data_IF_015667109509
#
_entry.id   IF_015667109509
#
_cell.length_a   1.000
_cell.length_b   1.000
_cell.length_c   1.000
_cell.angle_alpha   90.00
_cell.angle_beta   90.00
_cell.angle_gamma   90.00
#
_symmetry.space_group_name_H-M   'P 1'
#
loop_
_entity.id
_entity.type
_entity.pdbx_description
1 polymer ?
#
# COMPACT_ATOMS: atom_id res chain seq x y z
N UNK A 1 -28.29 -39.60 20.00
CA UNK A 1 -29.14 -40.70 18.79
C UNK A 1 -28.71 -39.47 17.79
N UNK A 2 -27.94 -39.77 16.77
CA UNK A 2 -27.99 -40.53 15.62
C UNK A 2 -29.56 -39.19 14.72
N UNK A 3 -29.94 -38.57 13.42
CA UNK A 3 -29.29 -39.15 12.49
C UNK A 3 -29.30 -38.14 11.22
N UNK A 4 -28.23 -38.02 10.23
CA UNK A 4 -28.23 -38.35 8.90
C UNK A 4 -29.41 -37.07 8.12
N UNK A 5 -28.84 -36.09 7.19
CA UNK A 5 -28.78 -35.76 6.05
C UNK A 5 -29.54 -36.39 5.08
N UNK A 6 -30.33 -36.12 4.16
CA UNK A 6 -30.76 -36.08 3.01
C UNK A 6 -30.99 -35.04 2.06
N UNK A 7 -29.67 -34.17 1.38
CA UNK A 7 -29.46 -34.32 -0.57
C UNK A 7 -31.10 -34.48 -0.94
N UNK A 8 -31.74 -33.78 -1.55
CA UNK A 8 -32.48 -33.51 -2.85
C UNK A 8 -31.87 -32.81 -3.77
N UNK A 9 -32.21 -33.96 -4.72
CA UNK A 9 -31.26 -33.43 -6.62
C UNK A 9 -32.81 -32.87 -7.06
N UNK A 10 -32.49 -31.86 -7.74
CA UNK A 10 -33.27 -31.98 -9.43
C UNK A 10 -32.67 -30.93 -10.18
N UNK A 11 -31.53 -31.82 -11.28
CA UNK A 11 -32.01 -32.04 -13.18
C UNK A 11 -32.45 -30.40 -13.51
N UNK A 12 -30.98 -30.19 -14.04
CA UNK A 12 -31.25 -30.33 -15.53
C UNK A 12 -32.39 -29.82 -16.92
N UNK A 13 -31.54 -28.77 -17.36
CA UNK A 13 -31.88 -28.98 -18.65
C UNK A 13 -30.88 -27.95 -19.70
N UNK A 14 -30.81 -28.74 -20.46
CA UNK A 14 -29.28 -29.20 -21.77
C UNK A 14 -29.65 -27.72 -23.07
N UNK A 15 -28.43 -27.45 -23.67
CA UNK A 15 -28.72 -26.74 -24.87
C UNK A 15 -27.65 -26.84 -25.50
N UNK A 16 -27.27 -27.80 -26.31
CA UNK A 16 -26.73 -28.29 -27.32
C UNK A 16 -24.83 -28.31 -27.63
N UNK A 17 -24.65 -29.29 -27.42
CA UNK A 17 -23.44 -30.19 -28.14
C UNK A 17 -22.68 -29.61 -29.38
N UNK A 18 -21.27 -29.81 -29.16
CA UNK A 18 -20.71 -30.08 -30.42
C UNK A 18 -19.38 -30.40 -30.24
N UNK A 19 -18.79 -32.10 -30.84
CA UNK A 19 -17.92 -32.69 -30.00
C UNK A 19 -16.89 -32.37 -31.09
N UNK A 20 -15.46 -32.13 -30.40
CA UNK A 20 -14.23 -33.38 -30.88
C UNK A 20 -13.23 -33.42 -29.91
N UNK A 21 -12.71 -34.75 -29.90
CA UNK A 21 -11.20 -34.93 -29.55
C UNK A 21 -10.81 -34.37 -27.81
N UNK A 22 -10.68 -35.74 -27.41
CA UNK A 22 -9.99 -36.39 -25.86
C UNK A 22 -8.38 -35.60 -26.61
N UNK A 23 -8.46 -34.97 -25.58
CA UNK A 23 -6.53 -34.80 -24.89
C UNK A 23 -6.64 -34.88 -23.34
N UNK A 24 -5.97 -36.20 -23.05
CA UNK A 24 -5.41 -36.27 -21.89
C UNK A 24 -4.26 -35.83 -21.03
N UNK A 25 -4.55 -34.54 -20.45
CA UNK A 25 -3.09 -34.58 -19.60
C UNK A 25 -3.95 -34.32 -18.04
N UNK A 26 -2.96 -35.47 -17.59
CA UNK A 26 -2.79 -35.50 -15.86
C UNK A 26 -2.57 -34.08 -15.12
N UNK A 27 -3.30 -33.10 -14.57
CA UNK A 27 -2.97 -32.21 -13.65
C UNK A 27 -3.46 -32.81 -12.52
N UNK A 28 -3.19 -33.52 -11.94
CA UNK A 28 -2.73 -33.81 -10.43
C UNK A 28 -3.26 -32.72 -9.95
N UNK A 29 -4.19 -32.52 -9.33
CA UNK A 29 -4.63 -31.51 -8.53
C UNK A 29 -4.31 -31.91 -7.04
N UNK A 30 -2.66 -30.88 -6.59
CA UNK A 30 -2.26 -31.12 -5.65
C UNK A 30 -3.45 -30.66 -4.32
N UNK A 31 -3.94 -31.01 -3.78
CA UNK A 31 -4.72 -30.90 -2.76
C UNK A 31 -3.71 -31.09 -1.58
N UNK A 32 -2.83 -29.30 -1.45
CA UNK A 32 -2.38 -29.41 0.04
C UNK A 32 -3.60 -29.55 1.04
N UNK A 33 -3.23 -30.64 1.56
CA UNK A 33 -3.97 -30.71 2.87
C UNK A 33 -2.89 -29.94 3.81
N UNK A 34 -3.91 -29.17 4.56
CA UNK A 34 -3.24 -28.07 5.59
C UNK A 34 -2.65 -29.52 6.52
N UNK A 35 -1.32 -28.96 7.23
CA UNK A 35 -0.35 -29.27 7.89
C UNK A 35 -0.82 -30.02 8.82
N UNK A 36 -1.45 -31.35 8.95
CA UNK A 36 -2.04 -31.99 10.28
C UNK A 36 -1.59 -30.91 11.72
N UNK A 37 -2.70 -30.31 12.36
CA UNK A 37 -1.95 -29.92 13.78
C UNK A 37 -1.41 -30.35 14.88
N UNK A 38 -1.30 -31.79 14.32
CA UNK A 38 -0.84 -32.96 15.75
C UNK A 38 0.05 -33.03 15.97
N UNK A 39 1.73 -32.34 15.18
CA UNK A 39 2.87 -32.38 15.55
C UNK A 39 3.56 -31.10 15.90
N UNK A 40 3.07 -29.86 16.42
CA UNK A 40 3.69 -28.52 16.83
C UNK A 40 4.51 -28.98 17.99
N UNK A 41 5.71 -29.05 18.17
CA UNK A 41 6.57 -28.93 19.73
C UNK A 41 5.81 -28.27 20.44
N UNK A 42 5.88 -29.10 21.81
CA UNK A 42 5.34 -28.45 22.95
C UNK A 42 5.89 -27.34 23.58
N UNK A 43 6.48 -26.42 23.36
CA UNK A 43 6.95 -25.39 23.19
C UNK A 43 6.03 -24.27 22.63
N UNK A 44 5.75 -24.77 21.39
CA UNK A 44 4.88 -23.77 20.39
C UNK A 44 3.19 -23.91 20.92
N UNK A 45 2.75 -24.85 21.34
CA UNK A 45 1.91 -25.30 21.66
C UNK A 45 2.12 -23.91 23.02
N UNK A 46 2.67 -24.33 24.63
CA UNK A 46 3.11 -23.15 24.98
C UNK A 46 2.91 -22.04 24.79
N UNK A 47 3.52 -21.11 23.97
CA UNK A 47 3.56 -20.00 23.12
C UNK A 47 2.07 -19.46 23.22
N UNK A 48 1.82 -20.35 22.20
CA UNK A 48 0.01 -20.22 21.72
C UNK A 48 -1.17 -19.85 22.71
N UNK A 49 -0.84 -20.13 23.63
CA UNK A 49 -1.38 -20.56 24.65
C UNK A 49 -1.86 -18.95 25.22
N UNK A 50 -0.17 -18.93 26.01
CA UNK A 50 0.28 -17.68 26.14
C UNK A 50 -0.02 -16.35 25.76
N UNK A 51 -0.25 -16.71 24.39
CA UNK A 51 -0.64 -15.28 23.21
C UNK A 51 -2.34 -15.57 23.19
N UNK A 52 -3.06 -16.10 23.71
CA UNK A 52 -4.46 -16.36 23.85
C UNK A 52 -4.45 -15.64 25.07
N UNK A 53 -3.97 -15.70 26.42
CA UNK A 53 -3.94 -15.41 27.80
C UNK A 53 -3.72 -13.95 27.73
N UNK A 54 -2.38 -13.58 27.02
CA UNK A 54 -1.89 -12.29 27.05
C UNK A 54 -3.11 -11.27 25.80
N UNK A 55 -3.50 -11.90 25.39
CA UNK A 55 -5.32 -11.17 24.18
C UNK A 55 -6.34 -11.10 25.45
N UNK A 56 -6.73 -12.05 26.14
CA UNK A 56 -7.53 -12.13 26.66
C UNK A 56 -8.01 -11.11 27.98
N UNK A 57 -6.70 -11.22 28.30
CA UNK A 57 -6.26 -9.74 29.86
C UNK A 57 -6.34 -8.52 29.12
N UNK A 58 -6.20 -8.57 28.14
CA UNK A 58 -5.78 -7.03 26.97
C UNK A 58 -7.56 -6.39 27.04
N UNK A 59 -7.61 -5.16 27.53
CA UNK A 59 -8.87 -4.33 27.39
C UNK A 59 -8.61 -3.63 26.04
N UNK A 60 -9.08 -4.09 24.74
CA UNK A 60 -8.56 -3.72 23.11
C UNK A 60 -9.68 -2.35 22.98
N UNK A 61 -10.30 -2.13 24.08
CA UNK A 61 -10.95 -0.49 23.75
C UNK A 61 -10.11 0.61 24.75
N UNK A 62 -9.27 0.11 25.56
CA UNK A 62 -8.07 1.33 25.85
C UNK A 62 -6.92 0.95 25.25
N UNK A 63 -6.41 2.70 25.23
CA UNK A 63 -5.15 2.52 24.52
C UNK A 63 -3.60 2.18 25.45
N UNK A 64 -4.47 2.54 26.75
CA UNK A 64 -3.12 2.32 27.90
C UNK A 64 -2.59 0.71 27.81
N UNK A 65 -3.56 -0.08 27.71
CA UNK A 65 -4.00 -1.60 28.02
C UNK A 65 -3.09 -2.11 26.46
N UNK A 66 -3.85 -1.54 25.31
CA UNK A 66 -2.91 -1.98 24.11
C UNK A 66 -1.64 -1.65 23.99
N UNK A 67 -1.13 -0.26 24.85
CA UNK A 67 0.13 -0.18 24.73
C UNK A 67 1.27 -1.13 25.54
N UNK A 68 0.73 -1.87 26.74
CA UNK A 68 0.97 -2.63 27.33
C UNK A 68 1.22 -4.29 27.01
N UNK A 69 0.32 -4.29 25.90
CA UNK A 69 0.38 -5.90 25.03
C UNK A 69 1.75 -5.60 24.53
N UNK A 70 2.31 -4.74 23.84
CA UNK A 70 3.14 -4.71 22.69
C UNK A 70 4.23 -5.36 23.27
N UNK A 71 5.06 -4.79 24.52
CA UNK A 71 6.25 -5.50 24.70
C UNK A 71 6.15 -6.91 25.37
N UNK A 72 5.18 -7.47 25.79
CA UNK A 72 4.84 -8.36 25.75
C UNK A 72 4.92 -9.26 24.85
N UNK A 73 3.93 -8.94 23.78
CA UNK A 73 3.82 -9.75 22.55
C UNK A 73 5.09 -9.51 21.80
N UNK A 74 5.78 -8.83 21.65
CA UNK A 74 7.43 -8.90 21.27
C UNK A 74 8.29 -9.52 21.77
N UNK A 75 8.06 -9.72 22.87
CA UNK A 75 8.83 -11.30 23.76
C UNK A 75 8.68 -12.34 24.02
N UNK A 76 7.14 -12.53 23.33
CA UNK A 76 6.47 -14.09 22.89
C UNK A 76 7.24 -14.38 21.31
N UNK A 77 7.10 -13.55 20.53
CA UNK A 77 7.53 -13.70 18.89
C UNK A 77 8.83 -13.87 19.22
N UNK A 78 9.90 -12.61 20.06
CA UNK A 78 11.38 -13.01 19.90
C UNK A 78 11.91 -14.35 20.48
N UNK A 79 10.91 -15.40 21.38
CA UNK A 79 11.27 -16.93 22.15
C UNK A 79 10.39 -17.52 21.25
N UNK A 80 9.32 -17.23 20.47
CA UNK A 80 8.65 -18.12 19.58
C UNK A 80 9.19 -19.09 19.02
N UNK A 81 9.04 -19.91 19.03
CA UNK A 81 9.43 -21.71 18.60
C UNK A 81 8.59 -22.19 17.52
N UNK A 82 8.82 -22.78 16.02
CA UNK A 82 7.91 -22.93 15.32
C UNK A 82 7.25 -21.85 14.25
N UNK A 83 6.44 -22.18 13.41
CA UNK A 83 5.86 -21.16 12.51
C UNK A 83 4.70 -20.42 13.38
N UNK A 84 4.25 -19.04 12.87
CA UNK A 84 3.61 -18.25 13.47
C UNK A 84 2.44 -18.93 13.78
N UNK A 85 1.16 -19.05 13.92
CA UNK A 85 -0.05 -19.36 14.84
C UNK A 85 -0.78 -18.63 13.47
N UNK A 86 -1.91 -18.89 12.59
CA UNK A 86 -2.56 -17.97 11.89
C UNK A 86 -3.52 -17.12 12.96
N UNK A 87 -2.68 -15.86 13.20
CA UNK A 87 -3.85 -14.90 13.25
C UNK A 87 -5.09 -14.33 13.47
N UNK A 88 -6.02 -15.07 12.35
CA UNK A 88 -7.74 -14.76 12.13
C UNK A 88 -8.27 -15.84 12.79
N UNK A 89 -7.47 -16.99 13.70
CA UNK A 89 -8.44 -17.57 14.77
C UNK A 89 -8.41 -16.97 15.99
N UNK A 90 -7.36 -15.92 16.27
CA UNK A 90 -6.90 -15.35 17.57
C UNK A 90 -7.62 -13.86 17.78
N UNK A 91 -6.90 -13.27 16.23
CA UNK A 91 -8.01 -12.00 16.60
C UNK A 91 -8.45 -11.49 15.87
N UNK A 92 -9.88 -10.69 16.11
CA UNK A 92 -10.69 -10.26 15.01
C UNK A 92 -9.93 -9.13 14.20
N UNK A 93 -10.19 -8.44 13.18
CA UNK A 93 -9.54 -7.96 12.25
C UNK A 93 -9.53 -6.50 13.09
N UNK A 94 -10.24 -5.69 13.65
CA UNK A 94 -10.01 -4.53 14.60
C UNK A 94 -9.04 -4.32 15.35
N UNK A 95 -8.96 -5.34 16.26
CA UNK A 95 -8.30 -5.94 16.99
C UNK A 95 -6.47 -5.97 16.22
N UNK A 96 -6.38 -6.66 15.45
CA UNK A 96 -5.51 -6.85 14.61
C UNK A 96 -5.05 -5.27 14.01
N UNK A 97 -5.92 -4.68 13.59
CA UNK A 97 -5.82 -3.03 13.32
C UNK A 97 -5.29 -2.35 14.03
N UNK A 98 -5.58 -2.15 15.69
CA UNK A 98 -5.18 -1.18 16.71
C UNK A 98 -3.58 -1.55 16.77
N UNK A 99 -3.52 -3.42 16.74
CA UNK A 99 -2.03 -3.54 17.21
C UNK A 99 -1.02 -3.35 16.45
N UNK A 100 -1.45 -3.38 15.16
CA UNK A 100 -0.50 -3.08 13.81
C UNK A 100 -0.35 -1.29 14.10
N UNK A 101 -1.28 -0.61 14.34
CA UNK A 101 -1.29 1.36 14.43
C UNK A 101 -0.44 1.55 15.75
N UNK A 102 -0.20 0.91 16.20
CA UNK A 102 0.56 0.76 17.79
C UNK A 102 1.97 -0.01 17.97
N UNK A 103 2.09 -1.11 17.26
CA UNK A 103 3.72 -1.01 17.33
C UNK A 103 3.99 -0.68 16.51
N UNK A 104 3.42 0.29 15.50
CA UNK A 104 4.46 1.24 14.39
C UNK A 104 4.68 2.62 14.92
N UNK A 105 3.53 3.04 16.06
CA UNK A 105 3.73 4.15 16.56
C UNK A 105 4.19 4.35 17.86
N UNK A 106 4.52 3.48 18.54
CA UNK A 106 4.96 2.71 20.04
C UNK A 106 5.96 3.94 20.37
N UNK A 107 5.78 4.22 21.42
CA UNK A 107 6.67 5.29 21.77
C UNK A 107 7.91 5.28 22.79
N UNK A 108 8.15 3.76 23.33
CA UNK A 108 9.41 3.06 23.58
C UNK A 108 10.37 3.68 23.13
N UNK A 109 11.88 4.18 23.49
CA UNK A 109 12.74 4.58 22.83
C UNK A 109 13.77 3.00 22.21
N UNK A 110 13.57 2.03 22.80
CA UNK A 110 13.95 0.83 22.84
C UNK A 110 13.24 0.18 21.45
N UNK A 111 12.14 0.60 21.38
CA UNK A 111 10.82 0.32 20.21
C UNK A 111 11.53 1.02 19.07
N UNK A 112 12.62 0.36 18.27
CA UNK A 112 12.93 0.97 17.25
C UNK A 112 12.57 0.32 15.46
N UNK A 113 13.08 0.89 14.37
CA UNK A 113 12.72 -0.10 13.28
C UNK A 113 12.34 -1.46 13.18
N UNK A 114 13.48 -1.68 13.78
CA UNK A 114 13.70 -3.19 13.67
C UNK A 114 12.94 -4.13 14.35
N UNK A 115 12.68 -3.32 15.34
CA UNK A 115 11.40 -4.40 16.06
C UNK A 115 10.22 -3.99 15.55
N UNK A 116 10.09 -3.47 15.10
CA UNK A 116 8.84 -2.88 14.46
C UNK A 116 8.76 -3.79 12.95
N UNK A 117 9.52 -4.19 12.10
CA UNK A 117 9.88 -5.08 11.21
C UNK A 117 9.68 -6.03 11.68
N UNK A 118 10.48 -7.00 12.97
CA UNK A 118 10.05 -7.95 13.44
C UNK A 118 8.78 -8.57 13.84
N UNK A 119 8.16 -7.63 14.18
CA UNK A 119 6.64 -8.20 14.60
C UNK A 119 5.78 -7.97 13.08
N UNK A 120 5.94 -6.91 12.36
CA UNK A 120 5.37 -7.33 11.18
C UNK A 120 5.65 -8.74 10.42
N UNK A 121 6.83 -8.71 10.49
CA UNK A 121 7.20 -10.29 9.55
C UNK A 121 6.87 -11.05 10.00
N UNK A 122 6.53 -11.59 11.45
CA UNK A 122 6.06 -12.55 12.15
C UNK A 122 4.68 -12.39 12.32
N UNK A 123 3.94 -10.70 11.56
CA UNK A 123 2.29 -11.08 11.67
C UNK A 123 2.37 -11.72 9.50
N UNK A 124 3.44 -10.97 8.85
CA UNK A 124 3.15 -11.99 7.11
C UNK A 124 3.48 -13.18 7.70
N UNK A 125 4.15 -13.76 8.17
CA UNK A 125 4.65 -15.33 7.84
C UNK A 125 3.69 -16.18 8.68
N UNK A 126 2.55 -15.57 9.13
CA UNK A 126 1.51 -15.97 9.77
C UNK A 126 0.61 -16.25 8.38
N UNK A 127 0.40 -15.44 7.07
CA UNK A 127 -0.41 -15.70 6.41
C UNK A 127 -1.16 -14.49 6.62
N UNK A 128 -1.38 -13.73 7.27
CA UNK A 128 -2.60 -12.82 8.31
C UNK A 128 -2.45 -11.79 7.09
N UNK A 129 -3.80 -11.63 6.58
CA UNK A 129 -3.98 -10.61 5.83
C UNK A 129 -5.45 -9.65 6.03
N UNK A 130 -5.74 -8.62 6.02
CA UNK A 130 -6.99 -7.53 6.17
C UNK A 130 -7.78 -7.62 5.29
N UNK A 131 -8.40 -9.12 5.67
CA UNK A 131 -9.65 -9.16 5.25
C UNK A 131 -11.23 -9.01 5.80
N UNK A 132 -11.38 -7.47 5.52
CA UNK A 132 -13.03 -7.38 6.41
C UNK A 132 -13.93 -7.06 5.50
N UNK A 133 -15.34 -7.67 6.05
CA UNK A 133 -16.04 -7.77 5.39
C UNK A 133 -16.44 -6.51 4.51
N UNK A 134 -16.48 -6.11 3.13
CA UNK A 134 -17.07 -5.09 2.45
C UNK A 134 -18.50 -4.54 3.16
N UNK A 135 -18.21 -3.49 3.94
CA UNK A 135 -19.97 -2.52 3.95
C UNK A 135 -20.02 -1.69 2.65
N UNK A 136 -20.76 -2.04 2.25
CA UNK A 136 -21.66 -1.45 1.31
C UNK A 136 -22.35 0.17 1.70
N UNK A 137 -22.40 1.23 1.39
CA UNK A 137 -23.64 1.92 1.06
C UNK A 137 -24.53 1.75 0.71
N UNK A 138 -25.58 3.13 0.87
CA UNK A 138 -27.22 2.58 0.68
C UNK A 138 -27.25 2.66 -0.98
N UNK A 139 -26.20 2.87 -1.73
CA UNK A 139 -26.02 3.22 -2.81
C UNK A 139 -25.21 1.66 -3.39
N UNK A 140 -25.31 0.55 -2.55
CA UNK A 140 -24.43 -0.53 -2.91
C UNK A 140 -22.76 -0.84 -3.26
N UNK A 141 -22.20 0.95 -3.13
CA UNK A 141 -20.74 1.09 -3.58
C UNK A 141 -20.23 0.61 -1.91
N UNK A 142 -18.73 -0.10 -2.08
CA UNK A 142 -17.76 -0.23 -1.00
C UNK A 142 -17.41 1.36 -0.21
N UNK A 143 -17.69 0.95 0.74
CA UNK A 143 -17.41 1.85 2.48
C UNK A 143 -15.91 2.21 2.19
N UNK A 144 -15.17 3.43 1.18
CA UNK A 144 -13.57 3.40 1.63
C UNK A 144 -12.96 4.43 2.73
N UNK A 145 -13.51 4.57 2.95
CA UNK A 145 -13.16 5.37 4.34
C UNK A 145 -13.16 4.39 5.96
N UNK A 146 -11.73 4.38 5.80
CA UNK A 146 -11.18 3.53 7.22
C UNK A 146 -9.72 3.64 7.80
N UNK A 147 -9.82 4.11 9.01
CA UNK A 147 -8.44 4.43 9.57
C UNK A 147 -7.59 2.51 9.44
N UNK A 148 -6.50 2.55 8.42
CA UNK A 148 -5.99 1.31 8.68
C UNK A 148 -4.62 1.85 9.34
N UNK A 149 -3.81 0.94 9.49
CA UNK A 149 -2.50 1.27 9.96
C UNK A 149 -1.45 1.92 8.91
N UNK A 150 -1.50 1.47 7.54
CA UNK A 150 -1.23 2.67 6.66
C UNK A 150 -1.30 3.85 6.72
N UNK A 151 -2.44 4.29 7.05
CA UNK A 151 -3.14 5.63 6.85
C UNK A 151 -2.74 6.06 7.99
N UNK A 152 -2.80 5.66 9.08
CA UNK A 152 -2.23 6.19 10.33
C UNK A 152 -0.61 5.96 10.40
N UNK A 153 0.11 5.29 9.83
CA UNK A 153 1.45 5.01 10.21
C UNK A 153 2.23 6.46 9.26
N UNK A 154 1.49 6.70 7.75
CA UNK A 154 2.29 7.23 6.91
C UNK A 154 2.35 8.95 7.45
N UNK A 155 1.87 9.41 8.12
CA UNK A 155 2.07 10.66 8.54
C UNK A 155 2.55 10.91 9.54
N UNK A 156 3.12 9.73 10.70
CA UNK A 156 3.43 9.73 11.98
C UNK A 156 4.98 9.18 11.69
N UNK A 157 5.12 10.39 12.73
CA UNK A 157 7.07 10.66 13.44
C UNK A 157 8.04 9.42 12.96
N UNK A 158 7.61 8.61 14.08
CA UNK A 158 8.33 7.44 14.07
C UNK A 158 8.16 6.57 12.69
N UNK A 159 7.54 6.44 11.78
CA UNK A 159 7.50 5.54 10.58
C UNK A 159 8.15 6.57 9.55
N UNK A 160 9.92 6.11 9.53
CA UNK A 160 10.45 6.81 8.24
C UNK A 160 11.41 5.78 7.82
N UNK A 161 10.98 4.54 7.69
CA UNK A 161 11.37 3.53 6.93
C UNK A 161 10.39 3.09 5.67
N UNK A 162 10.87 3.08 4.57
CA UNK A 162 9.86 2.76 3.59
C UNK A 162 9.60 1.63 3.91
N UNK A 163 10.34 0.21 3.89
CA UNK A 163 10.70 -0.80 4.58
C UNK A 163 8.97 -1.60 4.99
N UNK A 164 8.90 -0.65 6.87
CA UNK A 164 7.84 -0.66 7.35
C UNK A 164 6.62 -0.55 6.50
N UNK A 165 6.58 0.62 5.51
CA UNK A 165 5.06 1.04 4.13
C UNK A 165 4.85 -0.80 3.24
N UNK A 166 6.54 -1.26 2.74
CA UNK A 166 6.01 -2.11 2.10
C UNK A 166 5.83 -3.24 2.66
N UNK A 167 5.87 -3.94 3.97
CA UNK A 167 5.40 -4.68 4.98
C UNK A 167 4.23 -4.44 5.31
N UNK A 168 3.81 -3.31 5.40
CA UNK A 168 2.34 -2.91 5.63
C UNK A 168 1.46 -3.54 4.46
N UNK A 169 1.82 -3.00 3.01
CA UNK A 169 0.95 -3.37 1.70
C UNK A 169 0.84 -5.17 1.31
N UNK A 170 1.88 -6.00 2.35
CA UNK A 170 1.51 -7.08 2.35
C UNK A 170 0.67 -7.68 3.20
N UNK A 171 0.65 -6.94 4.09
CA UNK A 171 -0.93 -7.23 4.77
C UNK A 171 -2.26 -6.46 4.59
N UNK A 172 -2.19 -5.38 4.13
CA UNK A 172 -3.37 -4.72 3.32
C UNK A 172 -3.30 -4.91 1.56
N UNK A 173 -3.57 -6.22 1.49
CA UNK A 173 -3.11 -6.15 -0.01
C UNK A 173 -4.24 -6.31 -0.94
N UNK A 174 -5.74 -5.57 -0.83
CA UNK A 174 -6.89 -5.16 -1.12
C UNK A 174 -6.84 -4.05 -2.39
N UNK A 175 -6.06 -4.19 -3.25
CA UNK A 175 -5.39 -3.14 -4.53
C UNK A 175 -6.39 -2.76 -5.24
N UNK A 176 -7.76 -3.36 -5.46
CA UNK A 176 -9.13 -2.89 -5.89
C UNK A 176 -9.42 -2.04 -4.95
N UNK A 177 -9.27 -1.49 -3.58
CA UNK A 177 -9.78 -0.99 -2.74
C UNK A 177 -8.59 0.47 -2.42
N UNK A 178 -9.25 1.75 -2.75
CA UNK A 178 -8.31 3.01 -2.38
C UNK A 178 -9.13 3.31 -1.34
N UNK A 179 -8.43 2.56 0.21
CA UNK A 179 -8.89 3.18 1.08
C UNK A 179 -8.47 4.77 1.36
N UNK A 180 -9.48 5.38 2.69
CA UNK A 180 -8.90 6.98 2.63
C UNK A 180 -9.37 7.13 4.12
N UNK A 181 -8.04 7.99 4.37
CA UNK A 181 -8.46 8.31 5.81
C UNK A 181 -7.85 9.85 6.08
N UNK A 182 -8.69 10.56 6.80
CA UNK A 182 -8.78 12.29 6.86
C UNK A 182 -8.36 12.96 5.05
N UNK A 183 -7.16 12.88 4.97
CA UNK A 183 -6.97 13.67 3.71
C UNK A 183 -5.31 12.29 2.81
N UNK A 184 -5.36 11.52 3.17
CA UNK A 184 -4.75 10.05 2.78
C UNK A 184 -4.94 9.35 2.16
N UNK A 185 -4.95 8.60 1.06
CA UNK A 185 -5.45 7.52 0.81
C UNK A 185 -4.36 6.17 0.36
N UNK A 186 -4.90 4.87 0.40
CA UNK A 186 -3.52 4.13 0.02
C UNK A 186 -2.74 4.03 -1.27
N UNK A 187 -3.46 4.17 -2.10
CA UNK A 187 -2.68 4.89 -3.42
C UNK A 187 -1.54 5.83 -3.53
N UNK A 188 -2.06 7.15 -2.62
CA UNK A 188 -1.11 7.88 -2.93
C UNK A 188 -0.24 8.19 -1.66
N UNK A 189 -0.48 7.14 -0.44
CA UNK A 189 0.57 6.64 0.55
C UNK A 189 1.58 5.98 0.22
N UNK A 190 1.41 5.04 -1.05
CA UNK A 190 2.23 3.83 -1.61
C UNK A 190 2.98 4.65 -2.77
N UNK A 191 2.25 5.75 -3.16
CA UNK A 191 3.38 6.40 -4.15
C UNK A 191 4.25 7.68 -3.49
N UNK A 192 3.86 8.07 -2.22
CA UNK A 192 5.03 8.91 -1.73
C UNK A 192 5.81 8.24 -0.89
N UNK A 193 5.33 6.84 -0.50
CA UNK A 193 6.50 5.98 0.03
C UNK A 193 7.46 5.32 -0.65
N UNK A 194 7.29 5.16 -2.24
CA UNK A 194 8.28 4.47 -3.01
C UNK A 194 8.07 3.03 -2.93
N UNK A 195 6.41 2.58 -2.47
CA UNK A 195 5.89 0.98 -2.63
C UNK A 195 5.45 0.70 -3.80
N UNK A 196 6.96 0.70 -5.07
CA UNK A 196 6.40 0.29 -5.85
C UNK A 196 5.42 -0.51 -6.66
N UNK A 197 6.03 -1.94 -6.16
CA UNK A 197 5.19 -3.44 -6.15
C UNK A 197 4.01 -2.77 -5.64
N UNK A 198 3.16 -1.81 -4.60
CA UNK A 198 1.97 -1.77 -4.42
C UNK A 198 1.14 -1.07 -5.46
N UNK A 199 2.33 0.23 -6.04
CA UNK A 199 2.04 1.39 -6.92
C UNK A 199 1.41 0.60 -8.19
N UNK A 200 2.13 -0.71 -8.57
CA UNK A 200 2.04 -1.48 -9.79
C UNK A 200 0.67 -2.32 -9.76
N UNK A 201 0.88 -2.64 -8.32
CA UNK A 201 -0.46 -3.51 -8.34
C UNK A 201 -2.11 -3.00 -8.09
N UNK A 202 -2.22 -1.25 -7.51
CA UNK A 202 -2.97 -0.34 -7.70
C UNK A 202 -3.37 -0.50 -9.36
N UNK A 203 -2.52 -0.07 -9.95
CA UNK A 203 -2.66 0.81 -11.81
C UNK A 203 -3.01 -1.12 -12.14
N UNK A 204 -2.68 -1.88 -11.92
CA UNK A 204 -3.13 -3.52 -12.68
C UNK A 204 -4.45 -3.78 -12.45
N UNK A 205 -5.59 -3.19 -11.19
CA UNK A 205 -6.49 -3.56 -10.60
C UNK A 205 -7.10 -2.00 -11.20
N UNK A 206 -6.55 -1.60 -12.12
CA UNK A 206 -7.71 -0.11 -12.50
C UNK A 206 -7.47 1.06 -11.96
N UNK A 207 -7.01 0.94 -10.71
CA UNK A 207 -7.04 2.55 -9.96
C UNK A 207 -6.27 3.60 -11.16
N UNK A 208 -6.88 4.63 -11.53
CA UNK A 208 -7.04 5.92 -11.87
C UNK A 208 -5.08 6.73 -11.57
N UNK A 209 -4.37 6.97 -12.45
CA UNK A 209 -3.01 7.16 -11.94
C UNK A 209 -3.23 9.18 -11.82
N UNK A 210 -4.49 9.45 -12.36
CA UNK A 210 -4.41 11.03 -12.32
C UNK A 210 -5.47 10.97 -11.17
N UNK A 211 -6.20 10.30 -10.25
CA UNK A 211 -6.80 10.63 -9.26
C UNK A 211 -6.28 11.76 -8.33
N UNK A 212 -6.94 12.73 -7.72
CA UNK A 212 -6.64 13.71 -7.01
C UNK A 212 -6.72 12.94 -5.54
N UNK A 213 -5.74 13.46 -4.46
CA UNK A 213 -5.97 13.62 -3.09
C UNK A 213 -6.93 13.53 -2.60
N UNK A 214 -7.55 13.55 -1.92
CA UNK A 214 -8.91 14.29 -1.31
C UNK A 214 -8.35 15.37 -0.34
N UNK A 215 -8.86 16.45 -0.32
CA UNK A 215 -8.51 17.71 0.30
C UNK A 215 -7.49 18.66 -0.03
N UNK A 216 -6.62 17.75 -0.67
CA UNK A 216 -5.22 18.54 -0.52
C UNK A 216 -5.24 18.77 -2.52
N UNK A 217 -5.72 17.94 -3.37
CA UNK A 217 -5.30 17.78 -4.87
C UNK A 217 -4.41 17.44 -5.61
N UNK A 218 -3.77 16.94 -4.67
CA UNK A 218 -2.37 16.53 -5.32
C UNK A 218 -2.26 15.38 -5.89
N UNK A 219 -2.07 15.26 -7.25
CA UNK A 219 -1.67 14.41 -7.96
C UNK A 219 -0.43 13.19 -7.69
N UNK A 220 -1.02 11.94 -7.99
CA UNK A 220 -0.04 10.39 -7.55
C UNK A 220 1.73 11.00 -8.59
N UNK A 221 1.66 11.76 -9.68
CA UNK A 221 2.88 11.97 -10.10
C UNK A 221 3.55 12.96 -9.43
N UNK A 222 2.81 13.84 -8.75
CA UNK A 222 3.65 15.49 -7.94
C UNK A 222 4.34 14.59 -6.58
N UNK A 223 3.39 13.94 -5.97
CA UNK A 223 3.59 13.05 -4.55
C UNK A 223 4.96 12.44 -4.79
N UNK A 224 5.30 11.73 -6.17
CA UNK A 224 6.51 10.42 -6.22
C UNK A 224 7.16 12.01 -6.80
N UNK A 225 7.27 13.02 -7.23
CA UNK A 225 7.79 14.06 -7.83
C UNK A 225 8.81 14.58 -6.50
N UNK A 226 7.72 15.07 -5.77
CA UNK A 226 8.47 15.66 -4.23
C UNK A 226 8.92 14.49 -3.76
N UNK A 227 8.85 13.48 -3.52
CA UNK A 227 9.43 12.60 -2.52
C UNK A 227 10.77 11.66 -2.78
N UNK A 228 11.05 12.24 -4.05
CA UNK A 228 12.12 11.58 -5.10
C UNK A 228 11.93 10.30 -5.32
N UNK A 229 10.66 9.73 -5.30
CA UNK A 229 10.53 8.45 -6.18
C UNK A 229 10.94 7.95 -7.17
N UNK A 230 11.88 7.65 -7.92
CA UNK A 230 12.37 7.44 -9.65
C UNK A 230 11.07 6.56 -10.09
N UNK A 231 11.43 5.60 -9.19
CA UNK A 231 10.65 3.79 -9.90
C UNK A 231 8.74 4.03 -10.04
N UNK A 232 8.68 4.93 -8.87
CA UNK A 232 7.21 5.55 -8.71
C UNK A 232 6.95 6.22 -10.14
N UNK A 233 7.18 7.46 -10.51
CA UNK A 233 7.42 8.36 -11.17
C UNK A 233 7.40 7.46 -12.54
N UNK A 234 8.27 7.18 -12.87
CA UNK A 234 8.41 5.62 -13.73
C UNK A 234 6.78 4.85 -14.24
N UNK A 235 6.41 4.18 -13.34
CA UNK A 235 5.49 3.23 -13.11
C UNK A 235 4.72 4.34 -13.48
N UNK A 236 4.23 5.45 -12.64
CA UNK A 236 2.94 6.59 -13.04
C UNK A 236 2.94 6.84 -14.35
N UNK A 237 3.79 7.36 -15.15
CA UNK A 237 4.17 7.67 -16.25
C UNK A 237 3.66 6.40 -17.04
N UNK A 238 4.91 5.43 -17.06
CA UNK A 238 4.32 3.84 -17.95
C UNK A 238 2.74 3.83 -17.75
N UNK A 239 1.76 3.82 -16.96
CA UNK A 239 0.84 3.64 -16.65
C UNK A 239 -0.26 4.73 -17.12
N UNK A 240 -0.38 5.63 -17.83
CA UNK A 240 -0.90 6.58 -18.20
C UNK A 240 -1.30 7.48 -17.24
N UNK A 241 0.00 8.47 -15.98
CA UNK A 241 -0.03 9.70 -15.53
C UNK A 241 0.24 10.89 -16.36
N UNK A 242 -0.34 11.56 -16.70
CA UNK A 242 -0.57 12.85 -17.53
C UNK A 242 0.70 13.80 -17.01
N UNK A 243 1.60 13.96 -17.96
CA UNK A 243 2.39 14.78 -17.13
C UNK A 243 2.43 16.09 -17.42
N UNK A 244 1.28 16.74 -17.83
CA UNK A 244 0.95 17.90 -17.67
C UNK A 244 -0.57 18.18 -17.04
N UNK A 245 -1.15 17.21 -16.37
CA UNK A 245 -2.45 17.53 -15.62
C UNK A 245 -1.65 18.15 -14.06
N UNK A 246 -2.35 19.62 -13.87
CA UNK A 246 -2.11 20.32 -12.96
C UNK A 246 -3.03 20.17 -11.55
N UNK A 247 -2.66 20.22 -10.54
CA UNK A 247 -3.26 19.99 -9.03
C UNK A 247 -3.96 21.32 -8.60
N UNK A 248 -4.62 21.60 -7.69
CA UNK A 248 -5.55 22.36 -7.13
C UNK A 248 -4.72 23.72 -7.24
N UNK A 249 -3.51 23.43 -7.65
CA UNK A 249 -3.15 25.12 -7.49
C UNK A 249 -2.54 25.13 -8.70
N UNK A 250 -2.83 24.36 -9.95
CA UNK A 250 -2.38 24.82 -11.48
C UNK A 250 -0.71 24.53 -11.53
N UNK A 251 -0.36 23.62 -10.49
CA UNK A 251 0.85 23.47 -10.66
C UNK A 251 1.22 21.93 -11.40
N UNK A 252 1.89 21.52 -12.33
CA UNK A 252 2.22 20.46 -13.06
C UNK A 252 3.45 19.81 -12.14
N UNK A 253 3.51 18.32 -12.42
CA UNK A 253 4.52 18.14 -12.02
C UNK A 253 5.96 18.24 -12.28
N UNK A 254 6.15 19.70 -13.50
CA UNK A 254 7.24 20.26 -13.80
C UNK A 254 7.22 21.32 -13.17
N UNK A 255 6.47 21.91 -12.38
CA UNK A 255 6.43 23.18 -11.47
C UNK A 255 7.19 22.15 -10.04
N UNK A 256 7.04 21.72 -9.89
CA UNK A 256 7.30 20.51 -8.98
C UNK A 256 8.76 20.08 -8.76
N UNK A 257 9.82 19.61 -10.15
CA UNK A 257 10.81 19.58 -10.54
C UNK A 257 11.54 20.79 -10.14
N UNK A 258 11.47 21.71 -10.95
CA UNK A 258 11.81 23.41 -11.00
C UNK A 258 11.98 23.54 -9.35
N UNK A 259 11.02 23.64 -8.47
CA UNK A 259 10.99 24.09 -7.34
C UNK A 259 12.20 23.54 -6.51
N UNK A 260 12.69 22.31 -6.41
CA UNK A 260 13.49 21.68 -5.89
C UNK A 260 14.81 21.98 -5.91
N UNK A 261 15.28 22.89 -6.83
CA UNK A 261 16.33 23.29 -6.37
C UNK A 261 17.99 22.42 -6.59
N UNK A 262 17.64 20.91 -6.48
CA UNK A 262 18.54 20.05 -6.72
C UNK A 262 19.38 19.05 -6.96
N UNK A 263 18.42 18.71 -8.22
CA UNK A 263 18.86 17.45 -8.95
C UNK A 263 18.29 17.73 -10.17
N UNK A 264 19.77 17.48 -11.09
CA UNK A 264 19.04 17.63 -12.61
C UNK A 264 18.70 16.68 -13.08
N UNK A 265 19.19 15.63 -12.76
CA UNK A 265 19.01 14.25 -13.17
C UNK A 265 17.51 13.82 -13.22
N UNK A 266 16.99 14.25 -12.27
CA UNK A 266 15.26 14.25 -12.36
C UNK A 266 14.54 14.53 -13.16
N UNK A 267 14.99 15.76 -13.62
CA UNK A 267 14.27 16.41 -14.65
C UNK A 267 14.77 15.61 -16.28
N UNK A 268 15.98 15.04 -16.28
CA UNK A 268 16.56 14.70 -17.08
C UNK A 268 15.57 13.51 -17.79
N UNK A 269 15.61 12.65 -16.42
CA UNK A 269 14.79 11.46 -16.28
C UNK A 269 13.25 11.43 -17.11
N UNK A 270 12.89 12.35 -16.08
CA UNK A 270 11.54 13.01 -16.43
C UNK A 270 10.85 13.10 -17.87
N UNK A 271 11.66 14.18 -18.61
CA UNK A 271 11.91 13.68 -19.85
C UNK A 271 12.37 12.59 -20.65
N UNK A 272 12.99 12.06 -20.35
CA UNK A 272 13.52 10.67 -21.09
C UNK A 272 12.15 9.82 -21.12
N UNK A 273 11.66 9.48 -20.02
CA UNK A 273 10.20 8.81 -19.85
C UNK A 273 9.15 9.51 -20.75
N UNK A 274 8.54 10.54 -20.46
CA UNK A 274 8.02 11.00 -21.31
C UNK A 274 8.17 10.61 -22.89
N UNK A 275 9.46 11.07 -23.41
CA UNK A 275 9.81 11.13 -24.44
C UNK A 275 9.46 9.66 -25.51
N UNK A 276 9.92 8.57 -24.61
CA UNK A 276 10.42 7.29 -24.60
C UNK A 276 8.68 6.51 -24.56
N UNK A 277 7.65 7.38 -24.26
CA UNK A 277 6.32 7.18 -24.43
C UNK A 277 5.24 8.52 -25.13
N UNK A 278 6.05 8.67 -25.62
CA UNK A 278 5.53 9.98 -26.70
C UNK A 278 4.27 10.69 -26.10
N UNK A 279 4.81 11.10 -24.75
CA UNK A 279 3.86 12.01 -24.11
C UNK A 279 4.61 13.54 -23.98
N UNK A 280 3.89 14.04 -24.97
CA UNK A 280 4.16 15.61 -25.06
C UNK A 280 3.99 16.36 -23.70
N UNK A 281 5.58 16.77 -23.73
CA UNK A 281 4.68 17.87 -22.20
C UNK A 281 5.18 18.90 -22.91
N UNK A 282 4.06 19.95 -21.67
CA UNK A 282 4.06 21.48 -21.61
C UNK A 282 5.31 21.98 -20.88
N UNK A 283 6.31 22.79 -21.72
CA UNK A 283 7.35 23.34 -20.61
C UNK A 283 6.92 24.46 -20.37
N UNK A 284 5.66 25.16 -20.91
CA UNK A 284 5.36 26.29 -20.24
C UNK A 284 4.11 26.70 -19.68
N UNK A 285 3.15 25.54 -18.58
CA UNK A 285 2.10 25.71 -18.12
C UNK A 285 2.39 27.40 -17.09
N UNK A 286 1.62 27.61 -16.71
CA UNK A 286 1.41 29.03 -15.72
C UNK A 286 0.23 28.28 -14.29
N UNK A 287 1.38 28.22 -13.35
CA UNK A 287 0.30 28.28 -11.93
C UNK A 287 -0.66 28.88 -11.80
N UNK A 288 -1.32 28.97 -10.64
CA UNK A 288 -2.61 29.88 -10.18
C UNK A 288 -1.56 31.58 -9.53
N UNK A 289 -0.62 31.53 -9.48
CA UNK A 289 0.24 32.40 -9.55
C UNK A 289 1.26 32.95 -10.64
N UNK A 290 0.54 32.51 -11.92
CA UNK A 290 1.10 32.89 -13.05
C UNK A 290 2.17 32.55 -13.91
N UNK A 291 2.99 31.77 -12.45
CA UNK A 291 4.34 31.19 -13.20
C UNK A 291 4.52 29.63 -13.73
N UNK A 292 5.66 29.99 -14.23
CA UNK A 292 6.16 28.98 -14.98
C UNK A 292 7.01 27.91 -14.30
N UNK A 293 7.67 27.01 -14.62
CA UNK A 293 8.43 25.93 -14.03
C UNK A 293 9.86 26.91 -14.28
N UNK A 294 9.79 27.19 -15.72
CA UNK A 294 11.56 27.93 -15.33
C UNK A 294 11.66 28.87 -14.27
N UNK A 295 10.68 29.49 -13.85
CA UNK A 295 10.48 31.06 -13.38
C UNK A 295 10.78 30.30 -11.42
N UNK A 296 10.61 29.21 -11.43
CA UNK A 296 11.15 28.75 -9.79
C UNK A 296 12.56 28.42 -10.26
N UNK A 297 13.26 28.21 -11.45
CA UNK A 297 14.63 27.77 -11.29
C UNK A 297 15.76 29.13 -11.82
N UNK A 298 16.51 29.43 -10.37
CA UNK A 298 17.25 30.84 -10.04
C UNK A 298 18.38 30.55 -11.39
N UNK A 299 18.19 31.08 -12.19
CA UNK A 299 19.56 30.93 -13.20
C UNK A 299 21.15 30.77 -12.20
N UNK A 300 21.41 31.25 -11.39
CA UNK A 300 22.53 31.10 -10.88
C UNK A 300 23.16 29.69 -10.38
N UNK A 301 21.68 29.24 -9.63
CA UNK A 301 22.32 28.09 -8.65
C UNK A 301 21.83 27.09 -9.48
N UNK A 302 20.81 26.84 -10.63
CA UNK A 302 20.53 25.43 -11.55
C UNK A 302 20.76 26.09 -13.50
N UNK A 303 22.08 25.85 -13.31
CA UNK A 303 22.38 26.12 -14.91
C UNK A 303 21.88 25.16 -15.85
N UNK A 304 21.82 23.86 -14.70
CA UNK A 304 21.07 22.75 -16.17
C UNK A 304 20.58 22.71 -16.54
N UNK A 305 19.06 22.67 -15.27
CA UNK A 305 17.61 22.54 -15.30
C UNK A 305 17.44 23.73 -16.17
N UNK A 306 17.71 25.00 -16.46
CA UNK A 306 17.32 25.63 -17.19
C UNK A 306 17.81 25.70 -18.45
N UNK A 307 19.03 24.88 -18.36
CA UNK A 307 19.53 24.64 -19.85
C UNK A 307 18.55 23.94 -20.57
N UNK A 308 18.48 22.65 -20.17
CA UNK A 308 17.47 21.83 -20.85
C UNK A 308 15.64 22.00 -20.70
N UNK A 309 15.33 23.03 -20.26
CA UNK A 309 13.94 23.75 -19.72
C UNK A 309 14.18 24.53 -21.63
N UNK A 310 14.99 25.59 -21.26
CA UNK A 310 15.29 26.45 -22.78
C UNK A 310 15.58 25.58 -24.28
N UNK A 311 16.42 24.15 -23.75
CA UNK A 311 16.39 23.52 -25.30
C UNK A 311 15.63 22.75 -25.74
N UNK A 312 14.21 23.23 -24.55
CA UNK A 312 12.89 22.25 -24.95
C UNK A 312 11.60 23.49 -25.20
N UNK A 313 12.46 24.47 -25.91
CA UNK A 313 11.28 25.95 -25.70
C UNK A 313 10.71 26.33 -25.13
N UNK A 314 11.29 26.24 -23.29
CA UNK A 314 11.05 27.27 -22.23
C UNK A 314 11.09 28.31 -22.25
N UNK A 315 9.99 29.38 -22.53
CA UNK A 315 10.06 30.81 -22.34
C UNK A 315 10.78 31.52 -21.34
N UNK A 316 11.35 32.40 -21.85
CA UNK A 316 12.19 33.38 -20.75
C UNK A 316 11.19 34.99 -20.48
N UNK A 317 10.54 34.40 -19.81
CA UNK A 317 9.46 35.38 -19.46
C UNK A 317 10.62 36.89 -18.14
#
# INVERSE_FOLDING_TARGET
>A
MFTRIQIIVYRLVDYNNRSCARVSVCSTIAIMCAPDSSNQPEQSRSSLEQLKSLKARTNWAKAEDRNKFIPEFYSLIVSWVGPPPNFRHIFHTAEMNFLLMECITHKNPRWNSYTREKVLDFVIDSGYKDERELKLGEDGKPLLRRCTAILWAAPHPLCNKATVMRKLFKIYDKFDLNYHFEVNTHFHTACAWGCDEAVQKFLEAGQDPNCFMPRVEILPLNLAVIKERRKVMELLLKNGADPNKADGQGSTPLHFICRRGKDDDLLEEFFRICDGKNLTVNVNPKDDTNRTPLSYVPATRMPRVAMVLLGRDADIQ
#
